data_IF_013245129510
#
_entry.id   IF_013245129510
#
_cell.length_a   1.000
_cell.length_b   1.000
_cell.length_c   1.000
_cell.angle_alpha   90.00
_cell.angle_beta   90.00
_cell.angle_gamma   90.00
#
_symmetry.space_group_name_H-M   'P 1'
#
loop_
_entity.id
_entity.type
_entity.pdbx_description
1 polymer ?
#
# COMPACT_ATOMS: atom_id res chain seq x y z
N UNK A 1 -10.52 5.06 -5.28
CA UNK A 1 -11.28 3.40 -6.43
C UNK A 1 -10.73 3.75 -7.56
N UNK A 2 -10.23 4.89 -8.43
CA UNK A 2 -9.77 5.40 -10.08
C UNK A 2 -8.44 4.95 -9.84
N UNK A 3 -7.60 5.18 -9.10
CA UNK A 3 -6.54 4.98 -8.69
C UNK A 3 -5.51 3.20 -9.04
N UNK A 4 -6.60 2.62 -8.08
CA UNK A 4 -6.79 0.96 -8.08
C UNK A 4 -7.26 0.65 -9.85
N UNK A 5 -8.24 1.30 -10.38
CA UNK A 5 -8.32 0.64 -11.39
C UNK A 5 -7.17 1.05 -12.91
N UNK A 6 -6.78 2.14 -12.33
CA UNK A 6 -5.11 2.89 -13.11
C UNK A 6 -4.10 1.40 -12.78
N UNK A 7 -3.72 1.10 -11.66
CA UNK A 7 -2.64 0.46 -11.27
C UNK A 7 -3.21 -1.17 -11.94
N UNK A 8 -4.95 -1.70 -11.86
CA UNK A 8 -5.10 -2.43 -13.16
C UNK A 8 -4.73 -2.60 -13.97
N UNK A 9 -4.92 -0.92 -14.96
CA UNK A 9 -4.42 -0.75 -16.40
C UNK A 9 -3.54 -1.04 -16.72
N UNK A 10 -2.11 -0.26 -15.94
CA UNK A 10 -0.72 -0.45 -15.93
C UNK A 10 -0.44 -1.90 -16.11
N UNK A 11 -1.12 -3.45 -15.10
CA UNK A 11 -0.20 -4.35 -14.30
C UNK A 11 -1.04 -5.16 -15.66
N UNK A 12 -1.75 -4.39 -16.77
CA UNK A 12 -2.49 -5.68 -18.02
C UNK A 12 -3.81 -5.95 -17.41
N UNK A 13 -4.90 -5.56 -16.23
CA UNK A 13 -5.93 -6.21 -16.28
C UNK A 13 -7.25 -5.76 -17.30
N UNK A 14 -7.85 -6.63 -17.68
CA UNK A 14 -8.89 -6.42 -18.42
C UNK A 14 -10.37 -6.29 -17.95
N UNK A 15 -10.48 -5.76 -16.63
CA UNK A 15 -11.58 -5.96 -16.03
C UNK A 15 -12.49 -6.61 -15.78
N UNK A 16 -12.32 -7.84 -16.10
CA UNK A 16 -13.20 -9.27 -16.26
C UNK A 16 -13.74 -9.77 -14.72
N UNK A 17 -12.86 -9.50 -14.01
CA UNK A 17 -13.05 -9.99 -12.92
C UNK A 17 -14.01 -8.87 -12.05
N UNK A 18 -14.89 -9.56 -10.72
CA UNK A 18 -16.11 -8.71 -10.46
C UNK A 18 -15.80 -8.89 -8.75
N UNK A 19 -14.70 -8.18 -7.86
CA UNK A 19 -14.78 -8.18 -6.65
C UNK A 19 -16.08 -7.64 -5.99
N UNK A 20 -16.57 -8.28 -6.07
CA UNK A 20 -18.27 -8.80 -5.65
C UNK A 20 -17.93 -9.21 -3.79
N UNK A 21 -17.62 -10.64 -3.83
CA UNK A 21 -17.44 -11.26 -2.72
C UNK A 21 -16.08 -11.51 -2.39
N UNK A 22 -15.51 -11.32 -1.16
CA UNK A 22 -14.84 -11.46 -0.06
C UNK A 22 -14.39 -13.42 -0.29
N UNK A 23 -13.18 -13.64 -0.66
CA UNK A 23 -12.92 -15.04 -1.21
C UNK A 23 -12.82 -16.18 -2.18
N UNK A 24 -13.47 -14.99 -3.16
CA UNK A 24 -13.81 -15.26 -4.76
C UNK A 24 -11.86 -15.54 -5.23
N UNK A 25 -12.03 -16.87 -5.79
CA UNK A 25 -10.47 -16.91 -5.85
C UNK A 25 -10.14 -16.08 -7.82
N UNK A 26 -8.96 -15.54 -7.81
CA UNK A 26 -8.66 -14.98 -8.61
C UNK A 26 -8.04 -15.65 -10.03
N UNK A 27 -8.53 -16.88 -10.18
CA UNK A 27 -8.44 -17.82 -11.46
C UNK A 27 -7.28 -16.89 -11.97
N UNK A 28 -7.32 -16.89 -13.64
CA UNK A 28 -5.80 -16.49 -14.51
C UNK A 28 -5.89 -14.77 -14.57
N UNK A 29 -6.30 -13.88 -13.60
CA UNK A 29 -6.45 -12.68 -13.80
C UNK A 29 -5.32 -12.02 -12.76
N UNK A 30 -4.47 -11.14 -13.36
CA UNK A 30 -3.29 -10.37 -13.33
C UNK A 30 -3.68 -9.54 -11.79
N UNK A 31 -3.83 -9.95 -10.42
CA UNK A 31 -4.17 -9.42 -9.17
C UNK A 31 -3.01 -9.10 -8.34
N UNK A 32 -1.88 -9.47 -9.00
CA UNK A 32 -0.58 -9.20 -8.38
C UNK A 32 -0.09 -7.82 -8.62
N UNK A 33 -0.48 -7.43 -9.61
CA UNK A 33 0.28 -5.84 -9.96
C UNK A 33 -0.18 -4.55 -9.06
N UNK A 34 -2.22 -4.89 -9.00
CA UNK A 34 -2.35 -4.24 -8.42
C UNK A 34 -2.57 -4.34 -6.62
N UNK A 35 -1.82 -5.55 -6.43
CA UNK A 35 -0.92 -5.24 -4.93
C UNK A 35 0.16 -5.21 -4.47
N UNK A 36 1.02 -5.57 -5.62
CA UNK A 36 2.13 -4.91 -6.08
C UNK A 36 2.34 -3.09 -5.46
N UNK A 37 1.29 -2.36 -6.18
CA UNK A 37 1.49 -1.34 -6.32
C UNK A 37 0.15 -0.54 -5.01
N UNK A 38 -0.42 -1.10 -4.65
CA UNK A 38 -0.87 -1.00 -3.28
C UNK A 38 0.41 -0.75 -2.03
N UNK A 39 0.92 -1.89 -2.41
CA UNK A 39 2.14 -2.25 -1.39
C UNK A 39 3.28 -1.95 -1.68
N UNK A 40 3.77 -1.17 -2.53
CA UNK A 40 4.68 0.65 -2.92
C UNK A 40 4.06 1.56 -2.60
N UNK A 41 2.58 1.73 -2.57
CA UNK A 41 2.62 3.04 -1.79
C UNK A 41 2.57 3.06 -0.38
N UNK A 42 1.79 1.88 0.35
CA UNK A 42 2.00 1.70 1.97
C UNK A 42 3.80 2.04 2.61
N UNK A 43 4.48 1.31 1.55
CA UNK A 43 5.86 1.22 1.64
C UNK A 43 6.65 2.54 1.76
N UNK A 44 5.83 3.75 0.55
CA UNK A 44 6.84 4.98 0.15
C UNK A 44 5.99 5.68 1.83
N UNK A 45 5.09 4.87 2.45
CA UNK A 45 4.38 5.62 3.49
C UNK A 45 5.64 6.09 4.68
N UNK A 46 6.60 5.48 5.16
CA UNK A 46 7.60 4.81 6.11
C UNK A 46 8.30 5.67 5.74
N UNK A 47 9.54 6.30 4.54
CA UNK A 47 9.93 7.09 4.59
C UNK A 47 9.45 8.85 4.46
N UNK A 48 8.11 9.08 4.53
CA UNK A 48 7.35 10.25 4.33
C UNK A 48 7.19 10.61 5.94
N UNK A 49 7.17 9.65 6.53
CA UNK A 49 6.62 9.49 7.93
C UNK A 49 8.06 9.82 8.75
N UNK A 50 9.52 9.34 8.34
CA UNK A 50 10.77 9.77 8.58
C UNK A 50 10.84 11.20 8.42
N UNK A 51 10.75 11.25 7.03
CA UNK A 51 11.33 12.84 6.65
C UNK A 51 10.08 14.11 7.38
N UNK A 52 9.04 13.79 7.79
CA UNK A 52 7.81 14.57 8.24
C UNK A 52 8.76 14.54 9.79
N UNK A 53 8.61 13.64 10.54
CA UNK A 53 9.28 14.09 11.78
C UNK A 53 10.78 14.74 11.74
N UNK A 54 11.48 14.24 10.84
CA UNK A 54 12.92 15.02 10.80
C UNK A 54 12.64 16.58 10.55
N UNK A 55 11.96 16.76 10.32
CA UNK A 55 11.58 18.39 9.36
C UNK A 55 10.84 19.12 10.91
N UNK A 56 10.15 18.08 11.42
CA UNK A 56 9.19 18.98 12.66
C UNK A 56 9.67 18.80 13.81
N UNK A 57 10.69 17.84 14.21
CA UNK A 57 11.30 17.61 15.52
C UNK A 57 12.80 17.89 15.16
N UNK A 58 13.59 18.34 13.69
CA UNK A 58 15.00 18.40 13.60
C UNK A 58 15.75 17.24 14.50
N UNK A 59 15.29 16.39 14.54
CA UNK A 59 15.63 15.59 15.69
C UNK A 59 16.17 14.27 15.12
N UNK A 60 17.38 13.63 14.45
CA UNK A 60 17.30 11.80 14.05
C UNK A 60 16.63 11.16 15.03
N UNK A 61 17.04 11.09 16.07
CA UNK A 61 16.50 9.90 16.93
C UNK A 61 14.75 9.70 17.01
N UNK A 62 14.38 10.77 16.85
CA UNK A 62 12.70 10.64 17.22
C UNK A 62 12.54 10.27 15.58
N UNK A 63 13.34 10.91 14.31
CA UNK A 63 12.86 10.64 13.28
C UNK A 63 12.62 8.81 12.78
N UNK A 64 14.03 8.02 13.12
CA UNK A 64 14.24 6.86 13.33
C UNK A 64 13.15 6.29 14.03
N UNK A 65 12.95 7.02 15.51
CA UNK A 65 11.93 5.88 16.11
C UNK A 65 10.41 6.01 15.61
N UNK A 66 10.06 7.07 14.97
CA UNK A 66 8.65 7.16 14.31
C UNK A 66 8.94 6.05 12.76
N UNK A 67 9.78 6.23 12.89
CA UNK A 67 9.78 5.17 11.04
C UNK A 67 9.60 3.91 11.48
N UNK A 68 10.47 3.85 12.80
CA UNK A 68 10.56 2.32 13.10
C UNK A 68 9.22 1.95 14.15
N UNK A 69 8.73 2.84 14.59
CA UNK A 69 7.68 2.24 14.59
C UNK A 69 6.34 2.10 13.28
N UNK A 70 6.21 2.60 12.41
CA UNK A 70 5.47 2.42 11.62
C UNK A 70 5.31 1.16 10.81
N UNK A 71 6.83 1.12 10.75
CA UNK A 71 7.32 0.20 10.06
C UNK A 71 6.73 -1.42 11.02
N UNK A 72 6.98 -1.40 11.94
CA UNK A 72 6.71 -2.31 12.91
C UNK A 72 4.87 -2.40 13.58
N UNK A 73 4.27 -1.55 12.75
CA UNK A 73 2.70 -1.50 12.98
C UNK A 73 1.88 -2.65 11.69
N UNK A 74 1.61 -3.91 12.59
CA UNK A 74 0.87 -4.55 11.81
C UNK A 74 -0.62 -4.14 11.33
N UNK A 75 -1.01 -2.83 11.81
CA UNK A 75 -2.04 -2.18 11.24
C UNK A 75 -2.08 -1.48 9.43
N UNK A 76 -1.09 -1.10 9.56
CA UNK A 76 -0.23 -0.57 8.23
C UNK A 76 0.12 -1.95 7.55
N UNK A 77 1.09 -2.63 8.26
CA UNK A 77 1.08 -3.58 6.59
C UNK A 77 -0.02 -5.04 6.18
N UNK A 78 -1.00 -4.74 7.12
CA UNK A 78 -1.90 -5.47 6.49
C UNK A 78 -2.74 -4.82 5.37
N UNK A 79 -3.12 -3.96 5.87
CA UNK A 79 -3.44 -2.52 5.21
C UNK A 79 -3.14 -2.89 3.74
N UNK A 80 -1.79 -2.23 3.87
CA UNK A 80 -0.87 -2.12 2.39
C UNK A 80 -0.73 -3.35 1.22
N UNK A 81 -1.05 -4.66 2.02
CA UNK A 81 -1.20 -5.74 1.28
C UNK A 81 -1.97 -6.25 0.50
N UNK A 82 -3.05 -5.54 0.73
CA UNK A 82 -4.46 -5.73 0.12
C UNK A 82 -5.07 -4.71 -1.05
N UNK A 83 -6.11 -5.16 -1.82
CA UNK A 83 -6.41 -4.16 -3.00
C UNK A 83 -6.84 -3.37 -1.92
N UNK A 84 -7.12 -2.54 -0.86
CA UNK A 84 -7.77 -1.51 -0.43
C UNK A 84 -8.12 -0.30 -0.90
N UNK A 85 -8.89 0.87 -0.86
CA UNK A 85 -8.83 2.33 -0.90
C UNK A 85 -7.69 2.87 -0.26
N UNK A 86 -7.67 2.08 1.52
CA UNK A 86 -6.70 2.77 2.34
C UNK A 86 -5.19 2.35 1.58
N UNK A 87 -4.37 2.88 1.35
CA UNK A 87 -3.02 2.51 1.77
C UNK A 87 -2.19 2.47 2.93
#
# INVERSE_FOLDING_TARGET
KMLIGLAGYLSGYDGTFLFQKPGDKYEHHNYMGMRGFCAFLGSLLVPFAYLTVLELSRSLPAALLSAALLTFDTGCLTLSQYILLDP
#
